data_IF_758040366212
#
_entry.id   IF_758040366212
#
_cell.length_a   1.000
_cell.length_b   1.000
_cell.length_c   1.000
_cell.angle_alpha   90.00
_cell.angle_beta   90.00
_cell.angle_gamma   90.00
#
_symmetry.space_group_name_H-M   'P 1'
#
loop_
_entity.id
_entity.type
_entity.pdbx_description
1 polymer ?
#
# COMPACT_ATOMS: atom_id res chain seq x y z
N UNK A 1 1.05 -66.45 55.67
CA UNK A 1 -0.25 -66.02 55.00
C UNK A 1 -0.23 -64.34 55.12
N UNK A 2 0.68 -63.73 54.13
CA UNK A 2 1.24 -62.97 53.37
C UNK A 2 1.69 -63.00 51.91
N UNK A 3 1.96 -61.96 51.13
CA UNK A 3 1.69 -60.66 51.73
C UNK A 3 0.53 -59.38 50.48
N UNK A 4 0.35 -58.52 50.63
CA UNK A 4 -0.48 -57.55 49.45
C UNK A 4 0.51 -57.04 48.84
N UNK A 5 0.41 -56.98 47.37
CA UNK A 5 1.52 -56.32 46.24
C UNK A 5 0.92 -54.88 46.45
N UNK A 6 1.51 -54.02 46.72
CA UNK A 6 1.35 -52.32 46.70
C UNK A 6 1.98 -51.86 45.06
N UNK A 7 0.72 -51.06 44.27
CA UNK A 7 1.46 -50.62 43.39
C UNK A 7 2.22 -49.54 43.02
N UNK A 8 3.10 -49.64 42.74
CA UNK A 8 4.36 -48.34 42.73
C UNK A 8 3.98 -47.45 41.19
N UNK A 9 3.21 -46.18 41.59
CA UNK A 9 3.27 -45.58 40.58
C UNK A 9 4.13 -44.88 40.24
N UNK A 10 4.31 -44.97 38.98
CA UNK A 10 5.57 -44.46 38.07
C UNK A 10 5.64 -43.09 37.91
N UNK A 11 5.44 -41.86 38.70
CA UNK A 11 5.48 -40.70 38.83
C UNK A 11 6.66 -39.77 38.10
N UNK A 12 7.43 -40.71 37.67
CA UNK A 12 8.89 -40.32 37.20
C UNK A 12 8.49 -39.78 35.33
N UNK A 13 7.68 -40.73 34.69
CA UNK A 13 7.29 -40.83 33.29
C UNK A 13 6.78 -40.20 32.89
N UNK A 14 5.79 -39.65 33.99
CA UNK A 14 4.65 -37.96 33.41
C UNK A 14 5.54 -37.01 33.44
N UNK A 15 6.08 -36.93 34.05
CA UNK A 15 7.29 -35.32 33.97
C UNK A 15 7.60 -34.94 32.75
N UNK A 16 8.52 -35.94 32.21
CA UNK A 16 9.12 -35.80 30.91
C UNK A 16 8.03 -35.55 29.94
N UNK A 17 6.97 -36.08 29.38
CA UNK A 17 5.82 -36.40 28.89
C UNK A 17 5.76 -34.93 28.67
N UNK A 18 5.00 -34.22 29.67
CA UNK A 18 5.28 -32.70 29.93
C UNK A 18 5.89 -31.32 29.71
N UNK A 19 6.96 -31.93 29.80
CA UNK A 19 8.10 -30.88 29.41
C UNK A 19 7.91 -31.28 27.79
N UNK A 20 7.94 -32.18 26.77
CA UNK A 20 7.84 -32.26 25.68
C UNK A 20 6.99 -31.68 24.64
N UNK A 21 5.66 -32.12 25.34
CA UNK A 21 4.25 -31.28 25.44
C UNK A 21 4.38 -29.89 24.96
N UNK A 22 4.98 -29.33 26.04
CA UNK A 22 5.41 -27.98 26.27
C UNK A 22 6.21 -27.25 25.71
N UNK A 23 7.29 -28.13 24.89
CA UNK A 23 8.23 -27.72 23.90
C UNK A 23 7.21 -27.70 22.66
N UNK A 24 6.80 -28.51 22.25
CA UNK A 24 6.01 -28.59 21.01
C UNK A 24 5.13 -27.40 20.69
N UNK A 25 4.11 -27.14 21.90
CA UNK A 25 3.68 -25.73 22.16
C UNK A 25 4.41 -24.16 21.96
N UNK A 26 5.80 -24.43 22.53
CA UNK A 26 7.00 -23.43 22.15
C UNK A 26 6.81 -22.86 20.75
N UNK A 27 7.39 -24.23 19.81
CA UNK A 27 7.60 -24.28 18.65
C UNK A 27 6.83 -23.85 17.75
N UNK A 28 5.34 -24.65 17.77
CA UNK A 28 4.03 -24.08 17.21
C UNK A 28 3.88 -22.96 17.28
N UNK A 29 3.67 -22.46 18.43
CA UNK A 29 3.48 -20.77 18.67
C UNK A 29 4.62 -20.18 17.90
N UNK A 30 5.42 -20.00 18.17
CA UNK A 30 6.92 -19.50 17.25
C UNK A 30 6.59 -19.66 15.60
N UNK A 31 6.27 -20.22 15.38
CA UNK A 31 6.24 -20.71 13.56
C UNK A 31 4.75 -20.11 13.29
N UNK A 32 3.82 -20.22 14.33
CA UNK A 32 2.92 -19.19 13.45
C UNK A 32 2.76 -17.59 13.40
N UNK A 33 3.44 -17.15 14.88
CA UNK A 33 3.73 -15.66 14.64
C UNK A 33 4.64 -14.86 13.69
N UNK A 34 5.91 -16.20 13.52
CA UNK A 34 6.78 -15.51 12.69
C UNK A 34 6.37 -15.67 11.23
N UNK A 35 5.22 -16.60 10.70
CA UNK A 35 4.03 -16.21 9.34
C UNK A 35 3.21 -15.00 9.17
N UNK A 36 2.48 -14.71 10.09
CA UNK A 36 1.54 -13.48 10.35
C UNK A 36 2.68 -12.23 10.10
N UNK A 37 3.80 -12.15 10.85
CA UNK A 37 4.44 -10.70 10.90
C UNK A 37 5.07 -10.40 9.63
N UNK A 38 5.38 -11.62 8.59
CA UNK A 38 6.00 -11.22 7.23
C UNK A 38 4.70 -10.90 6.40
N UNK A 39 3.90 -11.54 6.34
CA UNK A 39 2.58 -11.46 5.67
C UNK A 39 2.27 -9.57 6.35
N UNK A 40 1.77 -9.63 7.15
CA UNK A 40 1.74 -8.06 7.48
C UNK A 40 2.81 -7.06 6.80
N UNK A 41 4.17 -7.40 7.46
CA UNK A 41 5.17 -6.47 6.23
C UNK A 41 4.58 -6.60 4.87
N UNK A 42 4.80 -7.55 4.77
CA UNK A 42 4.55 -7.06 3.01
C UNK A 42 3.80 -6.35 2.31
N UNK A 43 2.03 -6.29 3.37
CA UNK A 43 1.14 -5.91 2.53
C UNK A 43 1.43 -4.43 3.11
N UNK A 44 2.27 -4.09 4.17
CA UNK A 44 2.30 -3.01 4.75
C UNK A 44 3.68 -1.86 4.24
N UNK A 45 4.79 -3.12 3.54
CA UNK A 45 5.29 -2.17 2.28
C UNK A 45 4.70 -2.31 0.84
N UNK A 46 3.96 -3.09 0.46
CA UNK A 46 3.26 -2.71 -1.06
C UNK A 46 1.89 -2.01 -0.93
N UNK A 47 1.89 -1.85 0.20
CA UNK A 47 0.51 -0.22 0.39
C UNK A 47 1.49 1.09 -0.01
N UNK A 48 2.46 0.86 1.24
CA UNK A 48 3.47 2.19 1.49
C UNK A 48 3.64 2.22 -0.50
N UNK A 49 3.92 1.15 -1.27
CA UNK A 49 5.01 2.08 -2.49
C UNK A 49 4.06 2.08 -3.59
N UNK A 50 2.98 1.38 -3.29
CA UNK A 50 1.40 1.64 -3.99
C UNK A 50 1.22 3.10 -3.94
N UNK A 51 0.90 3.73 -2.80
CA UNK A 51 0.93 5.11 -2.28
C UNK A 51 1.64 6.05 -2.70
N UNK A 52 3.30 5.88 -2.63
CA UNK A 52 4.00 6.27 -2.62
C UNK A 52 4.12 6.60 -4.94
N UNK A 53 3.85 5.11 -5.59
CA UNK A 53 3.79 5.47 -6.81
C UNK A 53 2.41 6.71 -7.45
N UNK A 54 1.60 6.44 -6.36
CA UNK A 54 0.55 7.07 -7.07
C UNK A 54 0.47 8.70 -6.55
N UNK A 55 1.28 9.26 -5.36
CA UNK A 55 1.91 10.52 -4.92
C UNK A 55 2.60 10.95 -6.06
N UNK A 56 3.26 9.94 -6.79
CA UNK A 56 4.47 10.18 -8.02
C UNK A 56 3.62 10.30 -8.99
N UNK A 57 2.72 9.98 -9.77
CA UNK A 57 1.90 9.90 -10.73
C UNK A 57 1.31 11.37 -10.83
N UNK A 58 0.51 11.67 -9.87
CA UNK A 58 -0.40 12.86 -9.42
C UNK A 58 0.85 14.14 -9.48
N UNK A 59 1.50 14.09 -9.23
CA UNK A 59 2.74 15.33 -9.14
C UNK A 59 3.49 15.25 -10.62
N UNK A 60 3.53 14.11 -11.45
CA UNK A 60 3.96 14.02 -12.82
C UNK A 60 2.68 14.86 -13.72
N UNK A 61 1.32 14.76 -13.71
CA UNK A 61 -0.04 15.00 -14.15
C UNK A 61 -0.01 16.46 -14.36
N UNK A 62 0.35 17.22 -13.40
CA UNK A 62 0.15 18.81 -12.98
C UNK A 62 1.00 19.41 -14.10
N UNK A 63 2.61 19.13 -14.68
CA UNK A 63 3.17 19.90 -15.26
C UNK A 63 2.25 20.24 -17.17
N UNK A 64 1.75 18.90 -17.49
CA UNK A 64 0.51 18.43 -18.65
C UNK A 64 -0.96 19.49 -18.95
N UNK A 65 -1.00 20.14 -17.32
CA UNK A 65 -2.14 20.66 -16.89
C UNK A 65 -1.82 21.93 -17.39
N UNK A 66 -0.87 22.59 -16.14
CA UNK A 66 -0.49 23.89 -16.26
C UNK A 66 -0.21 24.21 -17.62
N UNK A 67 0.36 23.33 -18.74
CA UNK A 67 1.00 23.94 -19.80
C UNK A 67 -0.38 24.35 -20.80
N UNK A 68 -1.89 24.03 -20.25
CA UNK A 68 -2.91 24.14 -21.02
C UNK A 68 -3.72 24.89 -20.12
N UNK A 69 -3.37 25.25 -19.21
CA UNK A 69 -3.59 26.80 -18.52
C UNK A 69 -3.61 28.13 -19.10
N UNK A 70 -4.11 28.55 -19.17
CA UNK A 70 -4.81 30.16 -19.50
C UNK A 70 -3.76 31.38 -18.26
N UNK A 71 -3.36 31.36 -17.59
CA UNK A 71 -2.99 32.22 -16.62
C UNK A 71 -1.96 30.91 -15.64
N UNK A 72 -0.70 29.78 -16.26
CA UNK A 72 0.05 28.95 -15.75
C UNK A 72 -0.08 29.31 -14.06
N UNK A 73 0.46 30.40 -13.89
CA UNK A 73 0.96 30.74 -12.02
C UNK A 73 -0.08 30.99 -11.62
N UNK A 74 -1.51 30.63 -11.57
CA UNK A 74 -2.82 30.86 -10.85
C UNK A 74 -3.27 29.29 -10.56
N UNK A 75 -2.36 28.22 -11.09
CA UNK A 75 -3.01 27.03 -10.88
C UNK A 75 -2.55 26.18 -9.75
N UNK A 76 -3.91 26.31 -8.99
CA UNK A 76 -3.87 25.74 -7.72
C UNK A 76 -4.47 23.98 -7.55
N UNK A 77 -3.35 22.90 -7.36
CA UNK A 77 -4.09 21.44 -7.46
C UNK A 77 -4.53 20.54 -6.62
N UNK A 78 -5.80 20.07 -7.01
CA UNK A 78 -5.55 18.68 -5.75
C UNK A 78 -4.89 18.15 -5.39
N UNK A 79 -4.62 17.59 -3.97
CA UNK A 79 -3.57 16.93 -3.38
C UNK A 79 -4.18 15.88 -3.30
N UNK A 80 -5.58 14.92 -3.77
CA UNK A 80 -5.47 14.05 -3.67
C UNK A 80 -5.24 12.55 -4.13
N UNK A 81 -4.92 11.52 -3.48
CA UNK A 81 -4.12 10.45 -4.39
C UNK A 81 -5.69 9.42 -4.51
N UNK A 82 -6.80 9.57 -4.30
CA UNK A 82 -7.77 8.83 -4.13
C UNK A 82 -8.06 8.30 -5.01
N UNK A 83 -8.39 9.01 -6.22
CA UNK A 83 -9.06 9.20 -7.91
C UNK A 83 -7.23 8.64 -8.57
N UNK A 84 -6.17 8.44 -8.32
CA UNK A 84 -5.35 7.48 -9.47
C UNK A 84 -5.41 6.35 -8.83
N UNK A 85 -5.95 5.89 -10.16
CA UNK A 85 -5.72 4.50 -10.67
C UNK A 85 -4.64 3.63 -11.46
N UNK A 86 -4.25 2.93 -10.84
CA UNK A 86 -3.50 1.77 -11.24
C UNK A 86 -3.67 1.18 -12.50
N UNK A 87 -3.08 1.14 -13.35
CA UNK A 87 -3.38 0.25 -14.79
C UNK A 87 -2.67 -0.54 -15.06
N UNK A 88 -1.34 -0.72 -14.97
CA UNK A 88 -0.42 -1.23 -15.09
C UNK A 88 0.72 -1.30 -13.75
N UNK A 89 1.43 -1.97 -13.63
CA UNK A 89 2.87 -1.78 -12.81
C UNK A 89 3.51 -0.48 -13.07
N UNK A 90 3.45 0.25 -14.35
CA UNK A 90 4.08 1.58 -15.01
C UNK A 90 3.37 2.27 -15.35
N UNK A 91 1.86 2.69 -15.55
CA UNK A 91 1.22 3.01 -15.92
C UNK A 91 0.05 3.42 -15.64
N UNK A 92 -0.20 4.92 -14.92
CA UNK A 92 -1.09 5.19 -13.55
C UNK A 92 -2.51 6.33 -14.47
N UNK A 93 -3.50 6.12 -13.96
CA UNK A 93 -4.90 6.96 -14.64
C UNK A 93 -4.74 7.90 -13.50
N UNK A 94 -4.67 9.19 -14.01
CA UNK A 94 -5.14 10.45 -12.83
C UNK A 94 -6.13 10.43 -12.92
N UNK A 95 -7.35 11.39 -12.15
CA UNK A 95 -8.37 12.37 -11.90
C UNK A 95 -8.24 12.75 -11.11
N UNK A 96 -7.95 14.33 -11.76
CA UNK A 96 -8.14 15.04 -10.23
C UNK A 96 -8.57 16.53 -10.76
N UNK A 97 -8.70 17.83 -10.09
CA UNK A 97 -8.98 19.14 -10.38
C UNK A 97 -7.81 20.10 -10.44
N UNK A 98 -7.70 20.94 -11.06
CA UNK A 98 -7.17 22.25 -11.09
C UNK A 98 -7.95 23.35 -10.95
N UNK A 99 -7.77 24.49 -9.55
CA UNK A 99 -8.23 25.90 -10.06
C UNK A 99 -7.50 26.76 -10.16
N UNK A 100 -8.21 27.54 -11.52
CA UNK A 100 -7.19 28.19 -12.10
C UNK A 100 -7.89 29.80 -12.37
N UNK A 101 -7.61 31.06 -12.38
CA UNK A 101 -7.69 32.44 -12.38
C UNK A 101 -8.14 32.37 -13.78
N UNK A 102 -9.14 32.81 -14.42
CA UNK A 102 -9.27 33.24 -15.92
C UNK A 102 -8.69 34.98 -16.32
N UNK A 103 -8.82 35.06 -17.09
CA UNK A 103 -8.57 36.64 -17.71
C UNK A 103 -9.50 37.37 -16.81
N UNK A 104 -10.40 37.27 -16.27
CA UNK A 104 -11.66 38.16 -15.59
C UNK A 104 -11.38 37.85 -14.24
N UNK A 105 -10.46 37.31 -13.65
CA UNK A 105 -9.98 37.61 -12.40
C UNK A 105 -10.70 36.09 -11.78
N UNK A 106 -11.97 35.67 -11.94
CA UNK A 106 -12.70 34.44 -11.75
C UNK A 106 -11.65 33.47 -11.52
N UNK A 107 -11.93 32.70 -10.19
CA UNK A 107 -11.36 31.10 -9.80
C UNK A 107 -12.20 30.23 -10.82
N UNK A 108 -11.62 29.31 -11.74
CA UNK A 108 -12.49 27.88 -12.20
C UNK A 108 -11.96 26.73 -12.05
N UNK A 109 -12.87 25.90 -11.16
CA UNK A 109 -12.22 24.09 -10.91
C UNK A 109 -12.27 23.78 -12.36
N UNK A 110 -11.31 22.98 -12.65
CA UNK A 110 -11.51 22.50 -13.93
C UNK A 110 -11.16 20.76 -13.44
N UNK A 111 -12.13 19.85 -13.74
CA UNK A 111 -11.29 18.50 -13.40
C UNK A 111 -11.06 17.98 -14.78
N UNK A 112 -9.80 16.69 -14.41
CA UNK A 112 -9.12 16.42 -15.61
C UNK A 112 -8.75 14.93 -15.38
N UNK A 113 -8.25 14.17 -16.71
CA UNK A 113 -7.67 13.03 -16.85
C UNK A 113 -6.55 12.89 -17.46
N UNK A 114 -5.48 12.23 -16.97
CA UNK A 114 -4.12 11.91 -17.27
C UNK A 114 -3.75 11.16 -17.58
N UNK A 115 -3.27 10.33 -18.22
CA UNK A 115 -2.39 8.84 -18.21
C UNK A 115 -0.40 9.29 -17.89
N UNK A 116 0.17 8.50 -17.31
CA UNK A 116 0.73 8.94 -16.62
C UNK A 116 2.25 7.29 -16.59
N UNK A 117 3.38 6.98 -17.13
CA UNK A 117 3.52 6.06 -17.27
C UNK A 117 5.19 6.47 -16.87
N UNK A 118 5.33 5.46 -16.05
CA UNK A 118 7.29 5.28 -15.94
C UNK A 118 7.97 3.97 -16.87
N UNK A 119 8.16 4.90 -17.37
CA UNK A 119 9.62 3.78 -18.27
C UNK A 119 10.39 3.19 -17.94
N UNK A 120 11.08 2.23 -18.64
CA UNK A 120 12.11 1.58 -17.82
C UNK A 120 13.56 2.02 -18.10
N UNK A 121 13.59 3.02 -18.71
CA UNK A 121 15.07 4.60 -18.94
C UNK A 121 14.66 5.23 -17.60
N UNK A 122 13.70 5.11 -16.76
CA UNK A 122 13.26 5.98 -15.52
C UNK A 122 12.71 7.25 -16.16
N UNK A 123 12.42 7.76 -16.90
CA UNK A 123 11.81 8.59 -17.63
C UNK A 123 10.25 8.50 -16.88
N UNK A 124 9.49 9.43 -16.85
CA UNK A 124 7.77 10.04 -16.99
C UNK A 124 7.55 10.60 -17.25
N UNK A 125 6.58 10.04 -18.26
CA UNK A 125 5.84 10.92 -19.69
C UNK A 125 4.17 10.86 -19.04
N UNK A 126 3.60 11.71 -19.47
CA UNK A 126 2.79 12.15 -19.30
C UNK A 126 1.59 12.47 -20.68
N UNK A 127 0.46 12.01 -20.74
CA UNK A 127 -0.08 11.92 -22.28
C UNK A 127 -2.00 12.04 -21.93
N UNK A 128 -2.62 11.87 -22.92
CA UNK A 128 -4.11 11.47 -23.03
C UNK A 128 -4.68 12.60 -22.12
N UNK A 129 -4.00 13.79 -22.15
CA UNK A 129 -5.11 14.91 -20.97
C UNK A 129 -5.94 15.52 -21.81
N UNK A 130 -7.16 15.18 -20.74
CA UNK A 130 -8.40 15.87 -21.33
C UNK A 130 -9.26 16.20 -19.92
N UNK A 131 -9.55 17.64 -20.35
CA UNK A 131 -10.83 18.27 -19.12
C UNK A 131 -12.05 17.48 -19.10
N UNK A 132 -12.27 16.89 -17.89
CA UNK A 132 -13.48 16.43 -17.51
C UNK A 132 -14.28 17.90 -17.48
N UNK A 133 -15.72 18.15 -18.27
CA UNK A 133 -16.88 18.72 -18.13
C UNK A 133 -17.84 18.12 -16.89
#
# INVERSE_FOLDING_TARGET
MEPTHHKQSNGVATGCIMLIVLFIIIIVTSIVTQSNSKEILENNYKKNTKSHSKTKALLHSQPLVIKKLKIPSSAIFGESIEHVTIINDSTFRVINYVDSQTLKAFTTRNYYSCTVIFANDGKIYSKDLIFIE
#
